data_IF_348925102228
#
_entry.id   IF_348925102228
#
_cell.length_a   1.000
_cell.length_b   1.000
_cell.length_c   1.000
_cell.angle_alpha   90.00
_cell.angle_beta   90.00
_cell.angle_gamma   90.00
#
_symmetry.space_group_name_H-M   'P 1'
#
loop_
_entity.id
_entity.type
_entity.pdbx_description
1 polymer ?
#
# COMPACT_ATOMS: atom_id res chain seq x y z
N UNK A 1 -13.92 -11.93 -5.96
CA UNK A 1 -12.49 -12.05 -5.40
C UNK A 1 -12.03 -10.25 -4.76
N UNK A 2 -12.37 -10.21 -3.66
CA UNK A 2 -11.91 -8.95 -3.08
C UNK A 2 -9.95 -8.71 -2.90
N UNK A 3 -9.44 -8.01 -4.14
CA UNK A 3 -8.32 -7.67 -3.98
C UNK A 3 -8.31 -6.31 -3.53
N UNK A 4 -7.62 -5.80 -2.56
CA UNK A 4 -7.17 -4.56 -2.31
C UNK A 4 -5.67 -3.90 -2.03
N UNK A 5 -4.84 -3.24 -1.94
CA UNK A 5 -4.14 -2.20 -1.35
C UNK A 5 -4.22 -1.32 -0.70
N UNK A 6 -3.82 -1.68 0.80
CA UNK A 6 -3.57 -1.06 1.72
C UNK A 6 -2.47 -0.05 1.90
N UNK A 7 -2.73 1.64 1.34
CA UNK A 7 -1.64 2.27 1.98
C UNK A 7 -1.09 3.07 3.04
N UNK A 8 0.32 2.64 3.53
CA UNK A 8 -0.05 3.36 5.50
C UNK A 8 0.75 4.20 4.76
N UNK A 9 0.61 5.46 5.11
CA UNK A 9 1.30 7.27 5.01
C UNK A 9 2.11 7.10 6.32
N UNK A 10 3.37 7.58 6.18
CA UNK A 10 3.87 8.48 7.19
C UNK A 10 2.68 9.54 7.94
N UNK A 11 2.79 9.85 9.34
CA UNK A 11 2.10 10.47 9.50
C UNK A 11 2.70 12.49 9.85
N UNK A 12 3.78 12.40 8.93
CA UNK A 12 4.64 13.39 8.78
C UNK A 12 4.69 13.66 6.97
N UNK A 13 6.07 14.75 7.06
CA UNK A 13 6.19 15.06 5.47
C UNK A 13 7.01 13.95 4.57
N UNK A 14 6.69 13.05 4.16
CA UNK A 14 6.94 11.98 3.20
C UNK A 14 6.89 12.09 1.90
N UNK A 15 7.95 12.40 1.20
CA UNK A 15 7.32 12.66 -0.31
C UNK A 15 7.23 11.17 -1.21
N UNK A 16 8.31 10.53 -0.25
CA UNK A 16 7.45 8.80 -1.76
C UNK A 16 6.31 8.67 -0.95
N UNK A 17 5.02 8.70 -0.21
CA UNK A 17 4.08 8.94 0.54
C UNK A 17 3.33 9.48 -0.76
N UNK A 18 3.76 10.75 -0.90
CA UNK A 18 2.81 11.45 -1.36
C UNK A 18 2.71 11.20 -3.36
N UNK A 19 4.25 10.45 -3.79
CA UNK A 19 4.19 9.78 -5.03
C UNK A 19 3.35 8.84 -4.92
N UNK A 20 3.26 7.67 -3.93
CA UNK A 20 2.01 6.50 -4.21
C UNK A 20 0.75 6.91 -4.45
N UNK A 21 0.76 8.23 -3.15
CA UNK A 21 -0.85 8.56 -3.39
C UNK A 21 -1.47 9.04 -4.59
N UNK A 22 -0.14 9.53 -5.34
CA UNK A 22 -0.74 10.13 -6.97
C UNK A 22 -0.30 9.13 -7.74
N UNK A 23 0.25 7.81 -7.76
CA UNK A 23 0.13 7.07 -8.49
C UNK A 23 -0.77 5.53 -8.37
N UNK A 24 -0.52 5.67 -7.28
CA UNK A 24 -1.53 4.25 -6.86
C UNK A 24 -3.30 4.26 -7.22
N UNK A 25 -3.80 5.13 -7.19
CA UNK A 25 -5.02 5.10 -8.04
C UNK A 25 -5.05 4.83 -9.08
N UNK A 26 -4.47 4.88 -10.05
CA UNK A 26 -4.48 5.08 -11.63
C UNK A 26 -4.10 3.26 -11.63
N UNK A 27 -3.37 2.81 -11.45
CA UNK A 27 -2.73 1.57 -10.75
C UNK A 27 -3.69 0.30 -10.12
N UNK A 28 -3.99 0.97 -9.16
CA UNK A 28 -5.16 0.26 -8.79
C UNK A 28 -6.62 0.23 -9.65
N UNK A 29 -6.87 1.41 -10.30
CA UNK A 29 -7.98 1.13 -11.55
C UNK A 29 -7.52 -0.17 -12.11
N UNK A 30 -6.54 0.31 -12.63
CA UNK A 30 -6.23 -0.97 -14.09
C UNK A 30 -6.11 -2.47 -13.74
N UNK A 31 -5.94 -3.04 -12.62
CA UNK A 31 -5.61 -4.00 -12.17
C UNK A 31 -6.59 -4.60 -11.75
N UNK A 32 -7.76 -4.13 -11.17
CA UNK A 32 -9.05 -4.31 -10.26
C UNK A 32 -8.83 -4.54 -8.76
N UNK A 33 -7.38 -3.38 -7.82
CA UNK A 33 -7.47 -3.52 -7.11
C UNK A 33 -8.59 -1.93 -6.54
N UNK A 34 -9.01 -2.28 -4.55
CA UNK A 34 -9.47 -1.58 -3.94
C UNK A 34 -8.37 -0.60 -3.50
N UNK A 35 -8.19 0.46 -3.58
CA UNK A 35 -7.17 1.46 -2.79
C UNK A 35 -7.72 1.87 -1.60
N UNK A 36 -6.93 1.33 -0.01
CA UNK A 36 -6.99 1.93 0.87
C UNK A 36 -5.69 2.42 1.75
N UNK A 37 -6.13 3.79 1.80
CA UNK A 37 -5.43 4.69 2.56
C UNK A 37 -5.55 4.68 3.85
N UNK A 38 -4.21 4.46 4.63
CA UNK A 38 -4.28 4.53 6.16
C UNK A 38 -3.10 5.42 6.43
N UNK A 39 -3.35 6.76 6.90
CA UNK A 39 -2.04 7.38 7.76
C UNK A 39 -1.75 7.30 8.62
N UNK A 40 -0.26 6.80 9.31
CA UNK A 40 0.10 5.88 10.59
C UNK A 40 0.16 6.60 11.62
N UNK A 41 -0.27 6.54 12.51
CA UNK A 41 -0.12 7.39 13.81
C UNK A 41 0.46 6.20 14.98
N UNK A 42 1.36 6.98 15.40
CA UNK A 42 2.22 6.18 17.04
C UNK A 42 1.30 5.39 17.74
N UNK A 43 -0.10 5.65 18.03
CA UNK A 43 -0.61 5.01 18.71
C UNK A 43 -1.96 3.97 17.79
N UNK A 44 -1.75 4.41 16.32
CA UNK A 44 -2.55 3.40 15.21
C UNK A 44 -2.13 2.80 15.14
N UNK A 45 -0.68 2.41 14.92
CA UNK A 45 -0.07 1.17 14.20
C UNK A 45 -0.30 -0.08 14.78
N UNK A 46 -1.60 -0.74 15.39
CA UNK A 46 -1.54 -2.03 16.05
C UNK A 46 -2.01 -3.09 14.77
N UNK A 47 -1.23 -3.65 15.23
CA UNK A 47 -1.76 -4.99 13.95
C UNK A 47 -0.55 -4.91 12.68
N UNK A 48 -0.07 -3.65 12.42
CA UNK A 48 0.46 -3.32 11.10
C UNK A 48 2.13 -2.45 11.82
N UNK A 49 3.50 -3.83 11.70
CA UNK A 49 4.42 -3.40 12.03
C UNK A 49 5.12 -3.19 10.54
N UNK A 50 5.45 -1.64 11.04
CA UNK A 50 5.49 -0.53 9.77
C UNK A 50 7.07 0.21 10.27
N UNK A 51 8.16 -0.41 9.58
CA UNK A 51 9.37 0.43 9.92
C UNK A 51 9.80 1.49 8.92
N UNK A 52 9.05 1.24 7.48
CA UNK A 52 9.47 2.06 6.61
C UNK A 52 8.10 2.44 5.89
N UNK A 53 8.16 4.03 5.61
CA UNK A 53 6.97 5.03 5.03
C UNK A 53 7.77 5.16 3.53
N UNK A 54 6.74 5.21 2.77
CA UNK A 54 5.32 4.36 3.00
C UNK A 54 5.35 2.84 2.93
N UNK A 55 4.19 2.18 3.49
CA UNK A 55 4.24 0.42 3.60
C UNK A 55 2.89 0.55 2.73
N UNK A 56 3.09 -0.72 2.24
CA UNK A 56 1.91 -1.06 1.17
C UNK A 56 1.67 -2.87 1.48
N UNK A 57 0.62 -3.04 1.60
CA UNK A 57 0.12 -4.76 2.01
C UNK A 57 -0.71 -4.67 0.58
N UNK A 58 -0.87 -5.98 0.29
CA UNK A 58 -1.37 -6.66 -0.60
C UNK A 58 -2.70 -7.65 -0.28
N UNK A 59 -3.91 -7.11 -0.15
CA UNK A 59 -4.85 -8.00 0.33
C UNK A 59 -5.77 -8.73 -0.57
N UNK A 60 -5.81 -10.03 -0.50
CA UNK A 60 -6.78 -10.88 -1.54
C UNK A 60 -7.66 -11.52 -0.21
N UNK A 61 -9.14 -11.68 -1.19
CA UNK A 61 -10.09 -12.43 -0.10
C UNK A 61 -9.51 -12.37 1.38
N UNK A 62 -9.39 -11.26 2.59
CA UNK A 62 -9.19 -11.02 3.51
C UNK A 62 -7.88 -11.51 3.88
N UNK A 63 -7.13 -12.19 2.97
CA UNK A 63 -5.46 -12.54 3.36
C UNK A 63 -4.40 -11.33 2.83
N UNK A 64 -3.56 -11.41 3.69
CA UNK A 64 -2.35 -10.59 3.71
C UNK A 64 -1.88 -11.34 2.95
N UNK A 65 -1.15 -11.38 1.58
CA UNK A 65 -0.85 -11.97 0.80
C UNK A 65 1.12 -11.30 -0.03
N UNK A 66 0.84 -9.88 0.41
CA UNK A 66 2.59 -9.63 0.06
C UNK A 66 2.60 -8.17 0.86
N UNK A 67 3.37 -7.90 1.22
CA UNK A 67 4.04 -6.71 1.38
C UNK A 67 4.77 -5.53 0.99
N UNK A 68 5.13 -4.72 0.80
CA UNK A 68 6.05 -3.91 -0.02
C UNK A 68 6.59 -2.59 1.50
N UNK A 69 7.71 -2.28 1.80
CA UNK A 69 8.55 -1.59 2.49
C UNK A 69 9.28 -0.64 1.43
N UNK A 70 8.49 0.92 1.83
CA UNK A 70 8.54 2.16 0.75
C UNK A 70 7.80 1.76 -0.40
N UNK A 71 7.94 2.74 -1.65
CA UNK A 71 7.24 2.66 -2.28
C UNK A 71 8.20 2.71 -3.95
N UNK A 72 7.98 1.59 -4.71
CA UNK A 72 8.43 1.33 -5.86
C UNK A 72 7.79 0.49 -7.01
N UNK A 73 7.50 1.80 -8.00
CA UNK A 73 6.12 1.34 -8.78
C UNK A 73 6.60 0.21 -9.52
N UNK A 74 7.63 0.28 -10.08
CA UNK A 74 7.79 -1.05 -11.01
C UNK A 74 7.78 -2.43 -10.18
N UNK A 75 8.17 -2.46 -8.91
CA UNK A 75 8.58 -3.36 -7.94
C UNK A 75 7.09 -3.68 -7.28
N UNK A 76 6.33 -2.96 -7.32
CA UNK A 76 4.33 -2.93 -7.32
C UNK A 76 3.99 -3.78 -7.95
N UNK A 77 3.93 -3.22 -9.51
CA UNK A 77 3.36 -3.82 -10.85
C UNK A 77 3.82 -5.27 -10.64
N UNK A 78 4.92 -5.82 -10.67
CA UNK A 78 5.52 -6.93 -10.08
C UNK A 78 4.64 -8.22 -9.26
N UNK A 79 4.65 -7.23 -8.38
CA UNK A 79 4.01 -7.75 -7.15
C UNK A 79 2.62 -8.05 -7.53
N UNK A 80 1.78 -7.02 -8.06
CA UNK A 80 0.18 -7.18 -8.17
C UNK A 80 -0.41 -8.30 -9.72
N UNK A 81 0.80 -8.24 -10.18
CA UNK A 81 0.49 -8.92 -11.39
C UNK A 81 0.59 -11.40 -10.94
N UNK A 82 0.62 -11.17 -9.81
CA UNK A 82 0.88 -12.78 -9.30
C UNK A 82 -0.46 -12.94 -8.30
N UNK A 83 -1.58 -11.52 -8.39
CA UNK A 83 -2.67 -11.74 -7.75
C UNK A 83 -3.59 -11.09 -8.81
#
# INVERSE_FOLDING_TARGET
>A
MSKQLILITAPFDCGHCVRAQKELPSICESKGFELIEIEDEVDANKGFPVNTYPTIMIRVDNSMVDTMAGYNKEGLIEKIKQY
#
